data_IF_482579931030
#
_entry.id   IF_482579931030
#
_cell.length_a   1.000
_cell.length_b   1.000
_cell.length_c   1.000
_cell.angle_alpha   90.00
_cell.angle_beta   90.00
_cell.angle_gamma   90.00
#
_symmetry.space_group_name_H-M   'P 1'
#
loop_
_entity.id
_entity.type
_entity.pdbx_description
1 polymer ?
#
# COMPACT_ATOMS: atom_id res chain seq x y z
N UNK A 1 -7.43 4.80 34.19
CA UNK A 1 -8.43 4.64 35.29
C UNK A 1 -9.09 3.17 34.68
N UNK A 2 -8.59 1.86 34.86
CA UNK A 2 -9.21 1.02 34.37
C UNK A 2 -11.10 1.06 34.67
N UNK A 3 -11.97 1.27 33.55
CA UNK A 3 -13.48 1.03 33.46
C UNK A 3 -13.87 -0.29 33.34
N UNK A 4 -14.18 -0.77 34.84
CA UNK A 4 -14.31 -2.23 35.33
C UNK A 4 -15.99 -2.18 34.49
N UNK A 5 -15.25 -2.05 33.31
CA UNK A 5 -17.05 -2.44 32.07
C UNK A 5 -17.04 -4.39 32.38
N UNK A 6 -17.47 -5.15 33.52
CA UNK A 6 -18.56 -6.05 33.25
C UNK A 6 -19.63 -6.35 32.32
N UNK A 7 -19.06 -6.41 31.81
CA UNK A 7 -20.03 -6.44 30.35
C UNK A 7 -20.86 -8.13 30.60
N UNK A 8 -22.18 -7.93 30.51
CA UNK A 8 -22.76 -9.77 31.09
C UNK A 8 -21.86 -11.02 30.32
N UNK A 9 -21.32 -12.20 30.79
CA UNK A 9 -20.69 -12.95 30.40
C UNK A 9 -21.59 -13.33 28.85
N UNK A 10 -20.93 -13.71 27.67
CA UNK A 10 -21.39 -14.16 26.74
C UNK A 10 -22.01 -15.34 27.09
N UNK A 11 -23.48 -16.03 26.80
CA UNK A 11 -23.60 -17.38 26.88
C UNK A 11 -23.19 -17.83 25.73
N UNK A 12 -23.23 -19.01 26.32
CA UNK A 12 -22.59 -20.51 25.25
C UNK A 12 -23.83 -20.50 24.10
N UNK A 13 -25.24 -20.14 24.15
CA UNK A 13 -26.06 -19.89 23.35
C UNK A 13 -25.72 -18.94 22.22
N UNK A 14 -25.39 -17.96 22.74
CA UNK A 14 -25.37 -16.79 21.61
C UNK A 14 -23.81 -16.56 20.94
N UNK A 15 -22.49 -17.39 21.65
CA UNK A 15 -21.79 -17.72 20.83
C UNK A 15 -21.54 -18.88 19.96
N UNK A 16 -22.91 -19.98 20.13
CA UNK A 16 -23.54 -20.92 19.27
C UNK A 16 -23.51 -20.79 17.58
N UNK A 17 -24.79 -19.61 17.98
CA UNK A 17 -25.73 -18.72 16.79
C UNK A 17 -24.51 -18.13 16.50
N UNK A 18 -23.72 -17.71 16.54
CA UNK A 18 -22.19 -16.40 15.53
C UNK A 18 -21.81 -18.05 14.96
N UNK A 19 -21.83 -18.96 15.36
CA UNK A 19 -20.60 -20.40 14.65
C UNK A 19 -21.80 -21.25 13.63
N UNK A 20 -23.17 -20.57 13.96
CA UNK A 20 -24.48 -21.41 13.05
C UNK A 20 -23.74 -21.66 10.99
N UNK A 21 -22.76 -20.84 10.68
CA UNK A 21 -22.34 -22.17 9.25
C UNK A 21 -21.15 -23.31 9.50
N UNK A 22 -21.30 -23.62 10.73
CA UNK A 22 -20.71 -24.66 11.18
C UNK A 22 -20.81 -25.70 12.33
N UNK A 23 -22.13 -25.44 12.79
CA UNK A 23 -22.79 -26.54 13.58
C UNK A 23 -23.74 -27.39 12.47
N UNK A 24 -23.47 -28.50 12.49
CA UNK A 24 -23.94 -29.70 11.94
C UNK A 24 -24.81 -29.60 11.34
N UNK A 25 -25.56 -29.89 10.36
CA UNK A 25 -26.88 -30.56 9.93
C UNK A 25 -27.66 -31.40 10.81
N UNK A 26 -27.02 -32.01 11.95
CA UNK A 26 -27.71 -33.20 12.80
C UNK A 26 -27.79 -32.26 14.14
N UNK A 27 -27.24 -31.17 14.59
CA UNK A 27 -27.63 -30.85 15.83
C UNK A 27 -27.88 -29.31 15.81
N UNK A 28 -29.47 -28.71 16.17
CA UNK A 28 -29.35 -27.10 15.94
C UNK A 28 -28.67 -26.32 17.49
N UNK A 29 -27.86 -25.08 17.28
CA UNK A 29 -27.14 -24.40 18.20
C UNK A 29 -28.06 -24.24 19.32
N UNK A 30 -29.56 -24.87 19.53
CA UNK A 30 -30.07 -24.26 20.81
C UNK A 30 -29.72 -26.24 21.64
N UNK A 31 -30.05 -27.30 21.14
CA UNK A 31 -29.40 -28.27 21.38
C UNK A 31 -28.48 -28.68 22.00
N UNK A 32 -27.01 -27.80 20.57
CA UNK A 32 -25.83 -28.08 21.83
C UNK A 32 -25.52 -26.89 23.39
N UNK A 33 -26.68 -26.20 22.64
CA UNK A 33 -26.36 -25.17 24.17
C UNK A 33 -26.59 -25.73 25.31
N UNK A 34 -28.52 -26.53 25.03
CA UNK A 34 -28.64 -26.93 26.05
C UNK A 34 -28.34 -28.03 26.71
N UNK A 35 -27.50 -28.72 25.92
CA UNK A 35 -26.36 -30.24 26.38
C UNK A 35 -25.41 -29.79 27.34
N UNK A 36 -24.61 -28.22 26.77
CA UNK A 36 -23.81 -27.90 27.82
C UNK A 36 -24.16 -27.09 29.11
N UNK A 37 -25.72 -26.43 29.08
CA UNK A 37 -25.98 -26.14 30.01
C UNK A 37 -26.57 -27.23 30.99
N UNK A 38 -26.52 -28.56 30.36
CA UNK A 38 -26.61 -29.94 31.45
C UNK A 38 -25.79 -30.05 31.76
N UNK A 39 -24.85 -30.11 31.22
CA UNK A 39 -23.48 -30.33 32.32
C UNK A 39 -22.52 -28.92 32.76
N UNK A 40 -23.39 -27.78 33.20
CA UNK A 40 -23.07 -26.86 33.84
C UNK A 40 -22.21 -25.79 33.26
N UNK A 41 -21.96 -25.30 31.80
CA UNK A 41 -21.56 -25.06 30.95
C UNK A 41 -22.59 -23.60 30.44
N UNK A 42 -22.46 -22.87 30.91
CA UNK A 42 -23.70 -21.86 30.94
C UNK A 42 -22.81 -20.52 29.68
N UNK A 43 -21.96 -20.25 29.90
CA UNK A 43 -20.99 -19.09 29.43
C UNK A 43 -19.80 -19.50 28.49
N UNK A 44 -18.98 -18.43 27.87
CA UNK A 44 -17.89 -19.22 27.29
C UNK A 44 -16.94 -19.46 28.08
N UNK A 45 -17.12 -18.32 28.96
CA UNK A 45 -15.98 -18.32 30.50
C UNK A 45 -16.27 -19.76 31.52
N UNK A 46 -17.21 -20.54 31.25
CA UNK A 46 -17.21 -21.90 32.07
C UNK A 46 -16.21 -23.20 30.61
N UNK A 47 -16.31 -22.57 29.71
CA UNK A 47 -15.99 -24.06 28.49
C UNK A 47 -14.08 -23.22 28.81
N UNK A 48 -13.84 -22.02 29.23
CA UNK A 48 -12.30 -22.18 29.41
C UNK A 48 -11.50 -22.45 30.87
N UNK A 49 -12.49 -22.31 31.39
CA UNK A 49 -11.87 -22.92 33.32
C UNK A 49 -11.82 -24.54 32.90
N UNK A 50 -12.89 -24.89 32.66
CA UNK A 50 -12.37 -26.48 32.15
C UNK A 50 -12.86 -27.11 30.51
N UNK A 51 -11.76 -26.75 29.70
CA UNK A 51 -11.69 -27.11 28.51
C UNK A 51 -11.10 -28.31 28.25
N UNK A 52 -10.72 -29.15 28.96
CA UNK A 52 -11.12 -30.61 29.14
C UNK A 52 -12.03 -31.52 28.87
N UNK A 53 -13.00 -31.05 30.03
CA UNK A 53 -14.76 -31.31 30.41
C UNK A 53 -15.34 -31.01 28.98
N UNK A 54 -15.38 -29.41 28.65
CA UNK A 54 -16.37 -29.08 27.65
C UNK A 54 -15.87 -29.94 26.13
N UNK A 55 -14.83 -30.49 25.88
CA UNK A 55 -14.41 -31.25 24.84
C UNK A 55 -14.44 -32.40 25.08
N UNK A 56 -14.67 -33.26 26.25
CA UNK A 56 -15.33 -34.82 26.32
C UNK A 56 -16.71 -34.41 25.91
N UNK A 57 -17.71 -33.00 26.02
CA UNK A 57 -19.02 -33.03 25.67
C UNK A 57 -19.14 -33.10 24.32
N UNK A 58 -18.33 -32.35 23.75
CA UNK A 58 -18.27 -31.85 22.42
C UNK A 58 -17.59 -32.74 21.30
N UNK A 59 -17.02 -33.65 21.79
CA UNK A 59 -16.18 -34.57 20.90
C UNK A 59 -17.22 -35.30 20.00
N UNK A 60 -17.90 -36.20 21.51
CA UNK A 60 -19.28 -37.13 20.32
C UNK A 60 -20.24 -36.45 19.29
N UNK A 61 -20.29 -34.29 19.49
CA UNK A 61 -21.24 -33.99 18.95
C UNK A 61 -20.85 -33.95 17.79
N UNK A 62 -19.81 -33.20 16.89
CA UNK A 62 -19.17 -32.25 16.00
C UNK A 62 -17.96 -33.16 15.73
N UNK A 63 -17.72 -34.57 15.81
CA UNK A 63 -16.55 -35.20 15.30
C UNK A 63 -15.26 -34.81 15.39
N UNK A 64 -14.24 -35.36 14.98
CA UNK A 64 -12.92 -35.26 14.95
C UNK A 64 -12.35 -34.02 13.93
N UNK A 65 -12.92 -33.43 12.92
CA UNK A 65 -12.10 -32.65 11.73
C UNK A 65 -13.09 -31.23 12.56
N UNK A 66 -14.24 -31.37 13.06
CA UNK A 66 -15.09 -30.01 13.34
C UNK A 66 -13.96 -29.68 14.65
N UNK A 67 -13.37 -30.36 15.42
CA UNK A 67 -13.10 -30.33 16.89
C UNK A 67 -11.87 -29.05 16.86
N UNK A 68 -11.07 -29.27 15.77
CA UNK A 68 -10.05 -28.44 15.40
C UNK A 68 -10.50 -27.02 15.24
N UNK A 69 -11.67 -26.82 14.11
CA UNK A 69 -11.99 -25.70 13.59
C UNK A 69 -12.76 -24.93 14.56
N UNK A 70 -14.13 -25.65 15.47
CA UNK A 70 -14.67 -25.25 16.35
C UNK A 70 -13.84 -24.63 17.14
N UNK A 71 -12.66 -25.52 18.07
CA UNK A 71 -11.81 -24.90 18.91
C UNK A 71 -10.85 -23.61 18.14
N UNK A 72 -10.47 -23.75 17.10
CA UNK A 72 -9.78 -22.00 16.85
C UNK A 72 -11.06 -21.18 17.04
N UNK A 73 -12.30 -21.16 16.24
CA UNK A 73 -13.22 -20.04 16.28
C UNK A 73 -13.71 -19.96 17.80
N UNK A 74 -13.46 -20.68 18.92
CA UNK A 74 -13.78 -20.49 20.29
C UNK A 74 -13.09 -19.50 20.85
N UNK A 75 -11.60 -19.80 20.31
CA UNK A 75 -10.47 -19.21 21.11
C UNK A 75 -10.23 -17.71 20.18
N UNK A 76 -10.70 -17.89 18.75
CA UNK A 76 -10.73 -16.30 18.50
C UNK A 76 -11.91 -15.32 18.59
N UNK A 77 -13.25 -16.36 19.62
CA UNK A 77 -14.35 -15.54 20.64
C UNK A 77 -13.94 -14.88 21.92
N UNK A 78 -12.44 -15.72 22.20
CA UNK A 78 -12.16 -14.89 23.47
C UNK A 78 -12.16 -13.62 23.70
N UNK A 79 -12.56 -13.17 24.48
CA UNK A 79 -12.62 -11.63 25.17
C UNK A 79 -11.12 -11.37 24.59
N UNK A 80 -10.14 -11.92 24.85
CA UNK A 80 -8.76 -11.32 24.91
C UNK A 80 -8.08 -10.97 23.32
N UNK A 81 -8.96 -12.36 22.15
CA UNK A 81 -8.63 -12.66 21.04
C UNK A 81 -9.54 -11.29 19.81
N UNK A 82 -11.03 -11.52 20.79
CA UNK A 82 -11.72 -10.86 19.83
C UNK A 82 -11.51 -8.95 20.04
N UNK A 83 -11.05 -8.86 21.47
CA UNK A 83 -10.90 -7.17 21.51
C UNK A 83 -9.05 -6.85 20.74
N UNK A 84 -8.24 -7.71 20.43
CA UNK A 84 -7.11 -7.60 20.08
C UNK A 84 -7.45 -7.78 18.46
N UNK A 85 -8.27 -8.18 18.01
CA UNK A 85 -8.95 -8.27 16.47
C UNK A 85 -9.62 -6.72 16.45
N UNK A 86 -10.80 -6.55 17.25
CA UNK A 86 -11.04 -5.23 16.54
C UNK A 86 -10.28 -4.34 17.05
N UNK A 87 -9.20 -4.11 17.91
CA UNK A 87 -8.34 -3.10 18.09
C UNK A 87 -7.53 -2.96 16.89
N UNK A 88 -7.28 -4.06 16.45
CA UNK A 88 -5.87 -4.28 15.07
C UNK A 88 -7.02 -3.84 13.78
N UNK A 89 -8.77 -3.97 13.69
CA UNK A 89 -9.56 -3.41 12.50
C UNK A 89 -9.54 -1.71 12.80
N UNK A 90 -9.88 -1.73 13.77
CA UNK A 90 -9.34 -0.11 13.85
C UNK A 90 -8.10 0.55 13.70
N UNK A 91 -7.26 0.00 13.96
CA UNK A 91 -5.59 0.43 13.84
C UNK A 91 -5.64 0.10 12.49
N UNK A 92 -6.07 -0.87 11.81
CA UNK A 92 -6.15 -1.01 10.09
C UNK A 92 -6.72 0.55 9.57
N UNK A 93 -8.13 0.47 10.40
CA UNK A 93 -8.99 1.97 9.77
C UNK A 93 -8.13 2.92 9.84
N UNK A 94 -7.03 3.50 10.97
CA UNK A 94 -6.81 4.62 11.28
C UNK A 94 -5.71 4.33 10.23
N UNK A 95 -5.25 3.12 9.91
CA UNK A 95 -3.56 3.20 9.03
C UNK A 95 -4.32 3.84 7.34
N UNK A 96 -5.21 2.98 7.19
CA UNK A 96 -6.12 3.36 5.96
C UNK A 96 -6.04 4.90 5.31
N UNK A 97 -6.91 5.55 6.67
CA UNK A 97 -6.80 6.85 6.65
C UNK A 97 -5.74 8.03 6.53
N UNK A 98 -4.80 7.25 7.25
CA UNK A 98 -3.67 8.28 7.12
C UNK A 98 -2.87 8.08 5.72
N UNK A 99 -2.99 6.51 5.38
CA UNK A 99 -2.51 6.17 3.91
C UNK A 99 -3.08 7.24 2.78
N UNK A 100 -4.27 7.49 3.37
CA UNK A 100 -5.09 8.14 1.92
C UNK A 100 -5.27 9.71 2.13
N UNK A 101 -4.53 10.21 3.19
CA UNK A 101 -4.21 11.59 3.39
C UNK A 101 -2.65 12.05 3.07
N UNK A 102 -2.10 10.70 3.29
CA UNK A 102 -0.60 11.08 2.62
C UNK A 102 -0.50 10.95 1.23
N UNK A 103 -1.24 9.69 0.31
CA UNK A 103 -1.56 10.22 -1.38
C UNK A 103 -1.99 11.48 -1.95
N UNK A 104 -3.28 12.18 -1.06
CA UNK A 104 -3.39 13.56 -1.10
C UNK A 104 -2.54 14.78 -0.89
N UNK A 105 -1.76 14.39 0.14
CA UNK A 105 -0.58 15.37 0.34
C UNK A 105 0.53 15.30 -0.82
N UNK A 106 0.69 14.21 -1.28
CA UNK A 106 1.42 13.73 -1.97
C UNK A 106 0.99 14.11 -3.83
N UNK A 107 -0.49 13.35 -4.12
CA UNK A 107 -0.69 14.50 -5.02
C UNK A 107 -0.79 16.00 -4.86
N UNK A 108 -1.09 16.53 -3.97
CA UNK A 108 -1.11 17.78 -3.88
C UNK A 108 0.27 18.59 -4.27
N UNK A 109 1.42 18.11 -3.80
CA UNK A 109 2.31 18.27 -3.55
C UNK A 109 3.16 18.21 -5.76
N UNK A 110 2.20 16.92 -6.05
CA UNK A 110 2.79 16.77 -7.36
C UNK A 110 2.22 17.76 -8.34
N UNK A 111 0.73 18.00 -7.79
CA UNK A 111 -0.16 19.60 -8.84
C UNK A 111 0.78 20.62 -8.89
N UNK A 112 1.15 20.89 -7.45
CA UNK A 112 1.72 21.96 -7.36
C UNK A 112 3.22 22.23 -7.97
N UNK A 113 4.01 20.77 -8.20
CA UNK A 113 5.32 20.59 -8.59
C UNK A 113 4.62 21.10 -10.01
N UNK A 114 3.59 20.64 -10.51
CA UNK A 114 3.00 20.32 -11.99
C UNK A 114 2.34 21.97 -12.56
N UNK A 115 2.10 22.66 -11.52
CA UNK A 115 1.60 24.01 -11.52
C UNK A 115 3.07 25.18 -11.94
N UNK A 116 4.17 24.41 -11.15
CA UNK A 116 5.61 25.11 -10.69
C UNK A 116 5.98 25.12 -11.99
N UNK A 117 5.99 23.82 -12.57
CA UNK A 117 5.86 23.32 -14.24
C UNK A 117 5.79 23.87 -15.26
N UNK A 118 4.23 24.50 -15.01
CA UNK A 118 3.97 24.97 -15.81
C UNK A 118 3.77 26.68 -15.61
N UNK A 119 3.68 27.06 -14.53
CA UNK A 119 4.18 28.40 -14.25
C UNK A 119 5.56 28.76 -14.35
N UNK A 120 6.43 27.38 -14.53
CA UNK A 120 8.04 27.96 -15.47
C UNK A 120 7.27 27.39 -16.82
N UNK A 121 7.20 28.03 -17.99
CA UNK A 121 7.32 27.61 -19.27
C UNK A 121 8.53 27.26 -19.70
N UNK A 122 9.09 25.85 -19.67
CA UNK A 122 9.55 25.00 -20.11
C UNK A 122 8.67 24.08 -20.93
N UNK A 123 9.06 23.89 -21.60
CA UNK A 123 8.37 22.02 -22.36
C UNK A 123 9.33 21.38 -21.83
N UNK A 124 8.83 19.83 -21.77
CA UNK A 124 8.88 18.60 -21.00
C UNK A 124 10.62 18.43 -21.01
N UNK A 125 11.33 17.86 -20.30
CA UNK A 125 12.57 17.97 -20.25
C UNK A 125 12.87 17.09 -21.91
N UNK A 126 12.02 15.84 -21.77
CA UNK A 126 11.68 14.89 -23.02
C UNK A 126 12.15 15.40 -24.25
N UNK A 127 11.38 16.44 -24.45
CA UNK A 127 10.92 17.27 -25.39
C UNK A 127 12.09 18.09 -26.09
N UNK A 128 12.44 19.05 -24.75
CA UNK A 128 13.80 19.83 -25.16
C UNK A 128 15.17 18.87 -25.41
N UNK A 129 14.81 17.94 -24.72
CA UNK A 129 16.21 16.90 -25.18
C UNK A 129 16.55 16.80 -26.17
N UNK A 130 15.09 16.26 -27.41
CA UNK A 130 14.94 15.77 -28.42
C UNK A 130 14.96 16.96 -29.60
N UNK A 131 14.39 18.07 -28.88
CA UNK A 131 14.60 19.21 -30.21
C UNK A 131 16.25 19.72 -29.68
N UNK A 132 17.19 19.64 -29.18
CA UNK A 132 18.53 20.29 -28.89
C UNK A 132 19.40 19.09 -30.23
N UNK A 133 18.61 17.84 -30.08
CA UNK A 133 19.45 16.73 -30.75
C UNK A 133 18.95 17.22 -32.40
N UNK A 134 17.29 17.37 -32.02
CA UNK A 134 17.12 17.51 -33.78
C UNK A 134 17.83 19.08 -34.34
N UNK A 135 18.22 19.84 -33.66
CA UNK A 135 18.42 21.65 -34.28
C UNK A 135 20.07 21.00 -34.21
N UNK A 136 20.57 20.20 -33.13
CA UNK A 136 22.63 19.98 -33.54
C UNK A 136 22.73 19.12 -34.25
N UNK A 137 21.40 18.56 -34.98
CA UNK A 137 21.61 17.46 -36.44
C UNK A 137 21.67 18.16 -37.94
N UNK A 138 21.36 19.56 -37.44
CA UNK A 138 20.56 20.56 -38.76
C UNK A 138 22.19 21.29 -38.99
N UNK A 139 22.87 21.44 -37.84
CA UNK A 139 24.42 21.78 -38.47
C UNK A 139 25.77 21.31 -38.78
N UNK A 140 26.20 20.89 -39.94
CA UNK A 140 27.00 20.36 -40.31
C UNK A 140 28.62 20.51 -39.32
N UNK A 141 28.89 21.53 -39.12
CA UNK A 141 29.46 22.31 -38.47
C UNK A 141 29.53 22.30 -36.78
N UNK A 142 28.63 21.71 -36.19
CA UNK A 142 28.14 21.75 -34.65
C UNK A 142 27.64 23.11 -34.29
N UNK A 143 26.91 23.36 -33.51
CA UNK A 143 26.08 24.52 -32.79
C UNK A 143 26.28 24.90 -31.58
N UNK A 144 26.63 26.11 -31.29
CA UNK A 144 26.59 26.47 -29.87
C UNK A 144 25.84 26.49 -28.96
N UNK A 145 26.32 26.66 -27.70
CA UNK A 145 25.07 26.63 -26.51
C UNK A 145 24.18 27.97 -26.56
N UNK A 146 25.14 29.01 -27.35
CA UNK A 146 24.59 30.70 -27.00
C UNK A 146 23.61 30.52 -28.22
N UNK A 147 23.87 29.80 -29.53
CA UNK A 147 22.91 29.85 -31.00
C UNK A 147 21.57 29.16 -30.14
N UNK A 148 21.85 27.64 -29.72
CA UNK A 148 20.40 26.77 -29.06
C UNK A 148 19.79 27.80 -28.41
N UNK A 149 20.36 28.52 -27.10
CA UNK A 149 19.11 29.36 -25.94
C UNK A 149 18.94 30.28 -26.63
N UNK A 150 19.26 31.03 -27.64
CA UNK A 150 18.58 31.92 -28.65
C UNK A 150 17.20 31.64 -29.20
N UNK A 151 17.44 30.85 -30.15
CA UNK A 151 16.89 29.86 -31.06
C UNK A 151 15.81 29.23 -30.30
N UNK A 152 15.54 28.53 -29.03
CA UNK A 152 14.97 27.79 -28.06
C UNK A 152 14.30 29.00 -27.07
N UNK A 153 14.75 29.85 -26.89
CA UNK A 153 14.05 31.18 -25.90
C UNK A 153 14.43 30.58 -24.53
N UNK A 154 15.43 29.70 -24.43
CA UNK A 154 16.41 29.37 -23.09
C UNK A 154 17.08 30.09 -22.53
N UNK A 155 17.75 29.70 -21.45
CA UNK A 155 18.92 30.18 -20.62
C UNK A 155 19.96 29.28 -21.31
N UNK A 156 21.03 30.23 -21.40
CA UNK A 156 22.43 29.35 -21.77
C UNK A 156 22.81 28.75 -20.79
N UNK A 157 22.65 28.71 -19.76
CA UNK A 157 23.55 27.96 -18.46
C UNK A 157 22.75 26.33 -18.60
N UNK A 158 20.88 26.81 -18.68
CA UNK A 158 20.46 25.57 -18.96
C UNK A 158 20.27 24.56 -20.11
N UNK A 159 20.69 25.26 -21.31
CA UNK A 159 20.95 24.72 -22.72
C UNK A 159 22.62 24.00 -22.42
N UNK A 160 23.49 24.90 -21.85
CA UNK A 160 24.78 24.32 -21.81
C UNK A 160 24.77 23.07 -20.87
N UNK A 161 24.21 23.00 -19.74
CA UNK A 161 23.76 21.85 -18.93
C UNK A 161 23.10 20.82 -19.76
N UNK A 162 21.93 20.71 -20.65
CA UNK A 162 21.57 19.59 -21.08
C UNK A 162 22.93 19.25 -22.24
N UNK A 163 23.75 20.00 -23.12
CA UNK A 163 24.37 19.67 -23.88
C UNK A 163 25.70 18.64 -23.32
N UNK A 164 26.02 19.09 -21.90
CA UNK A 164 26.37 18.48 -21.14
C UNK A 164 26.66 17.26 -21.20
N UNK A 165 25.42 16.78 -20.78
CA UNK A 165 24.25 15.74 -20.58
C UNK A 165 24.65 14.83 -21.55
N UNK A 166 23.86 15.79 -22.97
CA UNK A 166 24.22 14.73 -24.26
C UNK A 166 25.69 13.98 -24.67
N UNK A 167 26.72 14.69 -24.06
CA UNK A 167 27.99 14.64 -24.44
C UNK A 167 28.27 13.51 -23.15
N UNK A 168 28.15 13.45 -22.25
CA UNK A 168 27.70 11.84 -21.00
C UNK A 168 27.19 10.82 -21.68
N UNK A 169 26.17 10.98 -22.18
CA UNK A 169 25.46 10.35 -22.84
C UNK A 169 25.62 9.61 -24.60
N UNK A 170 26.95 10.16 -24.88
CA UNK A 170 27.55 9.54 -25.84
C UNK A 170 26.28 10.02 -27.37
N UNK A 171 25.64 11.15 -27.29
CA UNK A 171 24.96 11.46 -28.25
C UNK A 171 25.58 12.60 -28.91
N UNK A 172 26.26 13.63 -28.48
CA UNK A 172 27.05 14.49 -28.95
C UNK A 172 28.76 14.43 -28.49
N UNK A 173 29.43 15.35 -29.39
CA UNK A 173 30.75 15.48 -29.27
C UNK A 173 31.21 17.24 -28.94
N UNK A 174 32.02 17.16 -28.19
CA UNK A 174 32.42 18.49 -28.28
C UNK A 174 33.56 19.05 -29.07
N UNK A 175 33.19 20.22 -29.95
CA UNK A 175 34.02 20.65 -30.58
C UNK A 175 34.64 22.62 -30.15
N UNK A 176 36.32 22.15 -30.18
CA UNK A 176 36.58 23.71 -30.02
C UNK A 176 36.80 24.37 -31.35
N UNK A 177 36.60 25.34 -31.50
CA UNK A 177 36.78 26.63 -32.61
C UNK A 177 37.28 27.58 -32.17
N UNK A 178 38.78 27.84 -31.80
CA UNK A 178 38.99 29.39 -31.34
C UNK A 178 38.90 29.14 -29.64
N UNK A 179 38.12 30.12 -29.10
CA UNK A 179 37.84 30.33 -27.82
C UNK A 179 36.05 30.41 -27.29
N UNK A 180 35.63 28.88 -28.84
CA UNK A 180 34.34 28.57 -28.69
C UNK A 180 34.13 27.38 -28.80
N UNK A 181 33.18 26.87 -27.84
CA UNK A 181 32.62 25.29 -27.69
C UNK A 181 31.54 25.17 -28.56
N UNK A 182 31.25 23.91 -29.50
CA UNK A 182 30.15 23.79 -30.26
C UNK A 182 30.10 22.17 -29.84
N UNK A 183 28.84 21.66 -29.95
CA UNK A 183 28.21 20.28 -30.40
C UNK A 183 27.83 19.88 -31.54
N UNK A 184 28.27 19.00 -32.02
CA UNK A 184 27.77 18.14 -32.89
C UNK A 184 27.25 16.69 -33.13
N UNK A 185 26.31 16.32 -33.35
CA UNK A 185 26.13 14.51 -32.87
C UNK A 185 27.12 13.76 -33.91
N UNK A 186 27.07 12.38 -33.01
CA UNK A 186 28.19 11.27 -32.83
C UNK A 186 27.09 10.92 -34.26
N UNK A 187 28.05 11.32 -35.56
CA UNK A 187 27.36 9.89 -36.59
C UNK A 187 28.18 8.59 -36.41
N UNK A 188 27.08 7.68 -36.27
CA UNK A 188 26.80 6.59 -36.18
C UNK A 188 27.36 6.33 -37.53
N UNK A 189 28.55 6.06 -37.86
CA UNK A 189 28.74 4.75 -39.02
C UNK A 189 28.17 3.89 -39.33
N UNK A 190 27.39 3.97 -39.93
CA UNK A 190 26.16 2.58 -39.98
C UNK A 190 27.35 2.73 -41.70
#
# INVERSE_FOLDING_TARGET
MPTDLRRPPITVRDALEHLLPYVTDKHSPGELSDRLEEHGIKTIQHVFEDPAMTMDILIPLLGEERKARFLVDLILLMPGFYYTRIQAEKDFERLEKAVKQLEAQVRSIVDKIGDLALMRTRMPIKTTTQILLDETAKSSEGVSASELAQKLGLSRAYVSGLLNQLVEAGKLMKIEKGRKTYFKTVEKNL
#
